data_IF_257109696608
#
_entry.id   IF_257109696608
#
_cell.length_a   1.000
_cell.length_b   1.000
_cell.length_c   1.000
_cell.angle_alpha   90.00
_cell.angle_beta   90.00
_cell.angle_gamma   90.00
#
_symmetry.space_group_name_H-M   'P 1'
#
loop_
_entity.id
_entity.type
_entity.pdbx_description
1 polymer ?
#
# COMPACT_ATOMS: atom_id res chain seq x y z
N UNK A 1 29.32 13.40 6.43
CA UNK A 1 28.61 14.19 7.30
C UNK A 1 27.06 14.08 6.73
N UNK A 2 26.93 14.60 5.71
CA UNK A 2 24.94 14.24 5.15
C UNK A 2 24.33 12.73 5.82
N UNK A 3 25.24 11.52 5.71
CA UNK A 3 24.43 10.52 6.86
C UNK A 3 23.93 10.95 7.86
N UNK A 4 25.29 11.40 8.57
CA UNK A 4 25.25 11.24 10.04
C UNK A 4 23.60 12.18 10.29
N UNK A 5 23.75 13.67 9.56
CA UNK A 5 22.60 14.56 9.47
C UNK A 5 21.36 14.08 9.43
N UNK A 6 21.72 13.21 8.39
CA UNK A 6 20.06 12.85 7.97
C UNK A 6 19.82 11.52 8.93
N UNK A 7 20.04 10.82 9.43
CA UNK A 7 20.05 9.89 10.82
C UNK A 7 19.35 10.56 11.92
N UNK A 8 20.55 11.54 12.19
CA UNK A 8 19.52 12.20 13.13
C UNK A 8 18.61 13.01 13.22
N UNK A 9 17.96 13.32 12.05
CA UNK A 9 16.77 14.23 11.68
C UNK A 9 15.73 12.57 11.80
N UNK A 10 16.32 11.63 10.73
CA UNK A 10 15.12 10.69 11.08
C UNK A 10 14.46 10.14 12.53
N UNK A 11 15.66 9.60 13.44
CA UNK A 11 15.60 9.70 14.68
C UNK A 11 15.00 10.36 15.73
N UNK A 12 14.69 11.60 15.55
CA UNK A 12 13.70 12.47 15.76
C UNK A 12 12.62 12.28 15.43
N UNK A 13 12.25 12.60 13.99
CA UNK A 13 10.69 12.18 13.97
C UNK A 13 10.56 11.03 14.39
N UNK A 14 11.16 9.22 14.07
CA UNK A 14 10.85 8.01 14.69
C UNK A 14 10.53 8.68 15.73
N UNK A 15 11.37 8.89 16.81
CA UNK A 15 11.18 9.09 18.20
C UNK A 15 9.72 9.93 18.36
N UNK A 16 9.42 11.07 17.43
CA UNK A 16 8.73 11.95 18.37
C UNK A 16 6.95 10.88 17.95
N UNK A 17 7.62 9.91 16.86
CA UNK A 17 5.76 9.00 16.26
C UNK A 17 5.78 7.86 16.89
N UNK A 18 6.69 7.54 18.02
CA UNK A 18 6.37 6.43 18.89
C UNK A 18 6.20 6.90 20.10
N UNK A 19 6.30 8.28 20.54
CA UNK A 19 5.97 9.17 21.83
C UNK A 19 4.31 9.28 21.94
N UNK A 20 4.23 9.83 20.49
CA UNK A 20 2.70 10.36 19.94
C UNK A 20 1.63 9.83 19.43
N UNK A 21 1.95 8.56 18.70
CA UNK A 21 1.41 8.07 18.24
C UNK A 21 0.50 8.76 16.50
N UNK A 22 1.51 9.30 15.89
CA UNK A 22 1.89 10.52 15.06
C UNK A 22 1.41 10.13 13.80
N UNK A 23 2.26 8.77 13.44
CA UNK A 23 2.02 7.81 12.39
C UNK A 23 1.96 6.13 12.84
N UNK A 24 1.29 5.05 12.38
CA UNK A 24 1.05 3.88 12.62
C UNK A 24 2.43 3.15 11.92
N UNK A 25 2.84 3.83 11.10
CA UNK A 25 4.24 3.26 10.30
C UNK A 25 5.07 3.65 9.42
N UNK A 26 6.34 3.48 9.60
CA UNK A 26 7.32 4.55 9.42
C UNK A 26 7.81 4.26 7.88
N UNK A 27 7.31 4.00 7.04
CA UNK A 27 6.96 4.36 5.80
C UNK A 27 8.53 4.04 4.77
N UNK A 28 9.31 4.14 5.55
CA UNK A 28 10.22 4.34 4.77
C UNK A 28 11.21 2.99 3.79
N UNK A 29 10.34 1.71 3.96
CA UNK A 29 10.58 0.82 3.27
C UNK A 29 9.36 0.66 2.43
N UNK A 30 8.05 1.19 2.73
CA UNK A 30 6.99 1.08 1.92
C UNK A 30 6.13 -0.46 2.39
N UNK A 31 5.62 -1.08 1.50
CA UNK A 31 5.34 -2.26 1.85
C UNK A 31 6.24 -3.35 1.48
N UNK A 32 7.42 -3.11 1.51
CA UNK A 32 8.78 -4.34 1.71
C UNK A 32 8.58 -4.99 3.18
N UNK A 33 8.78 -3.65 4.09
CA UNK A 33 8.71 -4.14 5.35
C UNK A 33 7.78 -2.92 6.50
N UNK A 34 6.89 -3.40 6.59
CA UNK A 34 6.25 -2.60 8.03
C UNK A 34 6.83 -2.63 9.81
N UNK A 35 7.40 -1.20 9.80
CA UNK A 35 7.83 -1.81 11.19
C UNK A 35 7.02 -0.82 12.01
N UNK A 36 6.72 -1.15 13.03
CA UNK A 36 6.16 -0.06 14.02
C UNK A 36 6.93 0.80 14.17
N UNK A 37 6.56 2.02 14.97
CA UNK A 37 7.14 3.46 15.38
C UNK A 37 8.31 3.28 16.48
N UNK A 38 8.30 1.91 17.59
CA UNK A 38 9.19 1.37 18.61
C UNK A 38 10.13 1.19 18.04
N UNK A 39 10.12 -0.42 17.21
CA UNK A 39 10.76 -0.89 16.21
C UNK A 39 11.81 0.31 15.17
N UNK A 40 11.24 1.02 14.77
CA UNK A 40 12.18 1.91 13.52
C UNK A 40 12.32 2.74 14.30
N UNK A 41 12.46 3.14 15.74
CA UNK A 41 12.96 4.11 16.35
C UNK A 41 14.47 3.36 17.31
N UNK A 42 14.25 2.47 17.32
CA UNK A 42 15.18 1.40 18.14
C UNK A 42 16.28 1.29 16.99
N UNK A 43 15.49 0.81 15.23
CA UNK A 43 16.96 0.97 14.28
C UNK A 43 17.47 2.15 13.58
N UNK A 44 17.12 3.19 14.59
CA UNK A 44 17.29 4.59 14.05
C UNK A 44 18.35 4.87 14.85
N UNK A 45 18.47 4.65 15.95
CA UNK A 45 19.57 5.06 17.54
C UNK A 45 20.57 3.71 17.13
N UNK A 46 20.09 2.71 17.11
CA UNK A 46 21.39 1.83 17.02
C UNK A 46 22.09 2.33 15.35
N UNK A 47 21.35 2.58 14.30
CA UNK A 47 21.85 3.20 13.10
C UNK A 47 23.02 4.58 13.66
N UNK A 48 22.04 5.18 14.25
CA UNK A 48 23.00 6.40 14.80
C UNK A 48 24.15 6.34 15.90
N UNK A 49 24.40 5.57 16.27
CA UNK A 49 25.54 4.68 17.02
C UNK A 49 26.55 4.43 16.25
N UNK A 50 26.19 3.69 15.15
CA UNK A 50 26.91 2.77 14.70
C UNK A 50 27.71 4.39 13.37
N UNK A 51 26.40 5.15 13.18
CA UNK A 51 27.23 6.33 12.02
C UNK A 51 28.26 7.46 13.14
N UNK A 52 27.58 7.34 13.88
CA UNK A 52 28.48 8.17 15.56
C UNK A 52 30.10 7.94 15.51
N UNK A 53 29.82 6.25 15.63
CA UNK A 53 31.53 5.64 15.71
C UNK A 53 32.08 5.95 14.43
N UNK A 54 31.39 6.04 12.95
CA UNK A 54 32.34 6.58 12.05
C UNK A 54 32.10 7.56 11.94
N UNK A 55 31.56 9.12 12.28
CA UNK A 55 31.70 10.02 12.31
C UNK A 55 32.93 10.74 12.71
N UNK A 56 33.19 10.04 14.40
CA UNK A 56 34.08 10.40 15.08
C UNK A 56 35.68 9.86 14.53
N UNK A 57 35.57 8.16 13.70
CA UNK A 57 36.76 7.98 13.87
C UNK A 57 37.44 8.41 12.02
N UNK A 58 36.37 9.39 11.40
CA UNK A 58 36.25 9.45 10.15
C UNK A 58 37.80 9.72 9.50
N UNK A 59 38.66 10.41 9.94
CA UNK A 59 39.83 10.35 9.83
C UNK A 59 40.94 9.47 10.10
N UNK A 60 40.62 8.41 10.40
CA UNK A 60 41.71 7.27 10.52
C UNK A 60 41.09 6.13 9.69
N UNK A 61 39.86 6.46 8.95
CA UNK A 61 39.35 5.46 7.75
C UNK A 61 40.16 5.61 6.22
N UNK A 62 40.69 4.31 6.24
CA UNK A 62 41.78 4.80 5.36
C UNK A 62 41.16 4.48 4.02
N UNK A 63 40.84 4.37 2.48
CA UNK A 63 40.42 3.46 1.64
C UNK A 63 40.84 2.43 1.18
N UNK A 64 39.82 1.60 0.79
CA UNK A 64 40.15 0.16 1.22
C UNK A 64 40.70 -0.51 -0.49
N UNK A 65 40.60 0.48 -1.46
CA UNK A 65 41.61 0.17 -2.67
C UNK A 65 42.29 1.33 -3.09
N UNK A 66 43.50 1.18 -2.83
CA UNK A 66 44.71 1.85 -3.05
C UNK A 66 44.20 3.05 -4.34
N UNK A 67 44.27 2.42 -5.55
CA UNK A 67 43.92 2.67 -6.35
C UNK A 67 42.36 3.91 -6.42
N UNK A 68 43.02 5.33 -6.82
CA UNK A 68 41.77 6.15 -6.57
C UNK A 68 40.82 5.77 -8.07
N UNK A 69 41.40 5.68 -8.54
CA UNK A 69 40.76 5.44 -9.87
C UNK A 69 39.35 4.45 -10.01
N UNK A 70 40.12 3.22 -9.26
CA UNK A 70 38.93 2.42 -8.83
C UNK A 70 37.93 2.77 -8.07
N UNK A 71 38.07 3.36 -6.78
CA UNK A 71 37.32 3.94 -5.86
C UNK A 71 36.25 4.80 -6.75
N UNK A 72 36.67 5.75 -7.58
CA UNK A 72 36.23 6.73 -8.31
C UNK A 72 35.04 5.76 -9.05
N UNK A 73 35.41 4.59 -9.64
CA UNK A 73 34.69 4.33 -10.89
C UNK A 73 33.85 3.37 -9.79
N UNK A 74 34.08 2.73 -8.89
CA UNK A 74 32.96 2.06 -8.49
C UNK A 74 31.98 2.86 -7.74
N UNK A 75 31.99 4.10 -7.33
CA UNK A 75 30.90 5.39 -7.27
C UNK A 75 30.64 5.74 -8.16
N UNK A 76 30.81 5.89 -9.26
CA UNK A 76 30.37 6.45 -10.36
C UNK A 76 29.24 5.34 -10.94
N UNK A 77 29.72 4.33 -10.81
CA UNK A 77 29.18 2.65 -11.50
C UNK A 77 27.48 3.03 -10.46
N UNK A 78 28.08 2.60 -9.04
CA UNK A 78 26.64 2.72 -7.97
C UNK A 78 25.66 3.77 -8.10
N UNK A 79 26.25 5.17 -8.44
CA UNK A 79 25.31 6.33 -8.54
C UNK A 79 24.39 6.11 -10.29
N UNK A 80 25.47 5.63 -11.39
CA UNK A 80 24.68 5.32 -12.38
C UNK A 80 23.50 4.26 -12.05
N UNK A 81 23.87 3.01 -11.24
CA UNK A 81 23.32 1.74 -11.20
C UNK A 81 21.62 2.45 -10.14
N UNK A 82 21.91 3.19 -9.48
CA UNK A 82 21.18 3.86 -8.57
C UNK A 82 19.70 4.74 -9.69
N UNK A 83 20.52 5.96 -10.04
CA UNK A 83 19.75 6.20 -11.35
C UNK A 83 19.44 5.98 -12.70
N UNK A 84 19.98 4.64 -12.54
CA UNK A 84 19.31 3.67 -13.59
C UNK A 84 18.11 3.07 -13.50
N UNK A 85 17.85 2.43 -11.97
CA UNK A 85 16.88 2.01 -11.53
C UNK A 85 15.92 2.93 -11.12
N UNK A 86 15.67 4.02 -10.94
CA UNK A 86 15.29 5.03 -10.61
C UNK A 86 14.06 5.48 -11.81
N UNK A 87 15.29 5.70 -13.02
CA UNK A 87 14.57 6.29 -14.46
C UNK A 87 14.00 4.95 -14.91
N UNK A 88 14.08 4.03 -14.48
CA UNK A 88 13.54 2.62 -14.92
C UNK A 88 12.02 2.74 -14.33
N UNK A 89 11.58 3.05 -13.29
CA UNK A 89 10.42 3.24 -12.12
C UNK A 89 9.86 4.20 -13.20
N UNK A 90 10.18 5.04 -13.40
CA UNK A 90 9.44 6.28 -13.88
C UNK A 90 8.38 6.08 -15.58
N UNK A 91 9.26 4.88 -16.23
CA UNK A 91 8.74 4.31 -18.10
C UNK A 91 8.34 3.05 -17.58
N UNK A 92 8.66 2.38 -16.45
CA UNK A 92 8.05 0.89 -16.42
C UNK A 92 7.70 0.66 -15.04
N UNK A 93 7.50 -0.50 -14.83
CA UNK A 93 7.01 -0.96 -13.50
C UNK A 93 7.88 -1.25 -12.78
N UNK A 94 7.50 -1.34 -11.27
CA UNK A 94 8.97 -1.75 -10.67
C UNK A 94 9.25 -3.51 -10.92
N UNK A 95 10.88 -3.54 -10.34
CA UNK A 95 10.58 -4.99 -10.83
C UNK A 95 9.86 -5.97 -9.67
N UNK A 96 9.83 -6.20 -8.77
CA UNK A 96 9.03 -6.12 -7.90
C UNK A 96 8.02 -5.30 -7.06
N UNK A 97 7.01 -5.58 -7.49
CA UNK A 97 5.70 -5.51 -6.99
C UNK A 97 5.20 -6.00 -5.12
N UNK A 98 5.45 -5.42 -4.30
CA UNK A 98 5.05 -6.15 -2.80
C UNK A 98 3.92 -5.20 -2.24
N UNK A 99 2.74 -4.92 -3.07
CA UNK A 99 1.45 -4.42 -2.91
C UNK A 99 0.74 -5.28 -3.05
N UNK A 100 -0.58 -5.16 -1.76
CA UNK A 100 -1.85 -6.14 -2.27
C UNK A 100 -2.28 -6.42 -3.32
N UNK A 101 -2.47 -5.71 -4.78
CA UNK A 101 -2.52 -5.59 -5.88
C UNK A 101 -1.59 -6.20 -7.00
N UNK A 102 -0.43 -7.24 -6.41
CA UNK A 102 0.47 -7.45 -7.28
C UNK A 102 0.15 -8.64 -7.88
N UNK A 103 0.48 -9.21 -9.24
CA UNK A 103 0.14 -10.52 -10.18
C UNK A 103 0.13 -11.78 -9.43
N UNK A 104 -1.29 -12.27 -9.44
CA UNK A 104 -1.17 -13.59 -8.60
C UNK A 104 -2.02 -13.29 -7.57
N UNK A 105 -2.39 -12.47 -6.54
CA UNK A 105 -3.07 -11.80 -5.87
C UNK A 105 -4.80 -12.29 -6.08
N UNK A 106 -5.59 -12.82 -5.16
CA UNK A 106 -6.50 -12.32 -5.35
C UNK A 106 -7.88 -10.96 -4.62
N UNK A 107 -8.49 -10.06 -5.16
CA UNK A 107 -8.47 -9.02 -4.79
C UNK A 107 -9.73 -9.33 -3.73
N UNK A 108 -10.43 -9.82 -4.25
CA UNK A 108 -11.34 -10.53 -3.28
C UNK A 108 -11.38 -10.63 -1.82
N UNK A 109 -10.20 -11.94 -2.04
CA UNK A 109 -9.57 -12.70 -0.85
C UNK A 109 -8.99 -11.24 0.08
N UNK A 110 -8.00 -10.74 -0.54
CA UNK A 110 -7.33 -9.22 -0.42
C UNK A 110 -7.95 -8.46 0.66
N UNK A 111 -9.74 -8.20 -0.17
CA UNK A 111 -10.25 -7.06 0.75
C UNK A 111 -10.68 -7.91 2.30
N UNK A 112 -10.73 -9.38 2.25
CA UNK A 112 -11.14 -9.81 3.10
C UNK A 112 -10.39 -10.87 4.51
N UNK A 113 -9.01 -10.35 4.26
CA UNK A 113 -7.73 -11.10 4.98
C UNK A 113 -7.51 -10.83 6.05
N UNK A 114 -8.02 -10.03 7.03
CA UNK A 114 -8.10 -9.09 7.94
C UNK A 114 -8.77 -10.22 8.98
N UNK A 115 -7.91 -9.95 10.29
CA UNK A 115 -8.42 -10.71 11.54
C UNK A 115 -8.94 -9.55 12.57
N UNK A 116 -9.79 -9.77 13.13
CA UNK A 116 -10.72 -8.78 14.33
C UNK A 116 -9.60 -8.71 15.28
N UNK A 117 -9.61 -7.68 15.91
CA UNK A 117 -9.29 -7.78 17.29
C UNK A 117 -9.75 -8.45 18.18
N UNK A 118 -8.60 -9.32 19.54
CA UNK A 118 -9.95 -10.10 20.59
C UNK A 118 -9.93 -8.98 21.61
N UNK A 119 -10.77 -8.61 21.84
CA UNK A 119 -10.67 -7.40 23.18
C UNK A 119 -11.24 -9.05 24.24
N UNK A 120 -10.76 -9.00 25.77
CA UNK A 120 -11.16 -9.42 26.74
C UNK A 120 -11.67 -8.31 27.69
N UNK A 121 -13.00 -8.16 28.01
CA UNK A 121 -13.84 -7.23 29.23
C UNK A 121 -13.70 -7.84 30.55
N UNK A 122 -12.98 -7.11 31.18
CA UNK A 122 -12.49 -7.28 32.71
C UNK A 122 -13.44 -6.32 33.40
N UNK A 123 -14.25 -6.34 34.21
CA UNK A 123 -14.87 -5.52 35.06
C UNK A 123 -14.70 -5.45 36.38
N UNK A 124 -14.44 -3.64 36.58
CA UNK A 124 -13.77 -3.19 37.95
C UNK A 124 -14.51 -3.05 38.89
N UNK A 125 -14.96 -3.19 40.04
CA UNK A 125 -15.59 -3.26 40.83
C UNK A 125 -15.66 -2.71 42.50
N UNK A 126 -15.33 -1.99 42.96
CA UNK A 126 -15.24 -1.90 44.13
C UNK A 126 -15.93 -1.57 45.05
N UNK A 127 -15.31 -2.28 46.67
CA UNK A 127 -16.02 -2.56 47.72
C UNK A 127 -16.73 -1.58 48.65
N UNK A 128 -18.18 -1.78 48.58
CA UNK A 128 -18.94 -0.84 49.21
C UNK A 128 -18.42 -0.30 50.69
N UNK A 129 -17.88 -1.23 51.69
CA UNK A 129 -17.60 -1.56 52.88
C UNK A 129 -15.99 -0.77 53.07
N UNK A 130 -15.18 -1.40 52.48
CA UNK A 130 -13.69 -1.02 52.53
C UNK A 130 -13.18 -0.06 51.22
N UNK A 131 -14.01 0.31 50.15
CA UNK A 131 -13.59 1.26 49.61
C UNK A 131 -12.62 0.47 48.27
N UNK A 132 -12.14 -0.63 48.40
CA UNK A 132 -11.28 -1.46 47.69
C UNK A 132 -11.40 -1.65 46.47
N UNK A 133 -11.15 -1.46 45.24
CA UNK A 133 -11.34 -1.55 43.98
C UNK A 133 -10.64 -3.10 43.77
N UNK A 134 -11.23 -4.09 42.61
CA UNK A 134 -10.97 -5.58 41.98
C UNK A 134 -11.41 -5.49 40.95
N UNK A 135 -10.71 -6.11 40.04
CA UNK A 135 -10.97 -6.61 38.89
C UNK A 135 -11.85 -8.07 38.61
N UNK A 136 -12.31 -8.23 37.67
CA UNK A 136 -13.60 -9.43 37.49
C UNK A 136 -13.00 -9.66 35.87
N UNK A 137 -12.68 -10.89 35.34
CA UNK A 137 -13.22 -11.51 34.45
C UNK A 137 -14.66 -12.11 34.13
N UNK A 138 -15.41 -12.48 33.31
CA UNK A 138 -16.31 -12.91 32.96
C UNK A 138 -16.98 -14.28 33.84
N UNK A 139 -15.70 -15.32 34.34
CA UNK A 139 -15.50 -16.10 35.19
C UNK A 139 -15.80 -15.83 36.84
N UNK A 140 -15.24 -15.11 37.01
CA UNK A 140 -14.80 -14.18 38.08
C UNK A 140 -16.04 -13.65 38.77
N UNK A 141 -17.06 -13.17 37.95
CA UNK A 141 -18.01 -12.36 38.11
C UNK A 141 -19.60 -13.52 38.78
N UNK A 142 -19.37 -14.58 37.99
CA UNK A 142 -20.29 -15.52 38.44
C UNK A 142 -20.40 -15.92 39.46
N UNK A 143 -18.83 -16.09 40.27
CA UNK A 143 -18.75 -16.25 41.50
C UNK A 143 -18.88 -15.28 43.06
N UNK A 144 -19.37 -14.24 42.02
CA UNK A 144 -19.16 -12.84 42.79
C UNK A 144 -20.00 -12.25 44.00
N UNK A 145 -19.61 -11.84 45.14
CA UNK A 145 -21.02 -11.38 45.70
C UNK A 145 -21.53 -9.88 45.76
N UNK A 146 -22.74 -10.11 44.61
CA UNK A 146 -23.30 -8.49 44.66
C UNK A 146 -23.87 -7.76 44.88
N UNK A 147 -23.91 -8.10 46.31
CA UNK A 147 -24.35 -7.25 47.61
C UNK A 147 -22.97 -6.58 48.12
N UNK A 148 -22.01 -6.67 48.14
CA UNK A 148 -20.90 -5.81 48.25
C UNK A 148 -20.00 -5.23 47.68
N UNK A 149 -20.31 -5.74 46.22
CA UNK A 149 -19.63 -4.86 45.62
C UNK A 149 -20.29 -3.46 44.11
N UNK A 150 -20.21 -2.68 43.86
CA UNK A 150 -20.32 -1.63 43.13
C UNK A 150 -19.65 -1.80 41.79
N UNK A 151 -20.60 -1.73 41.02
CA UNK A 151 -19.63 -1.75 39.13
C UNK A 151 -19.14 -0.25 39.18
N UNK A 152 -18.21 0.13 38.87
CA UNK A 152 -17.72 0.66 38.57
C UNK A 152 -17.13 1.13 37.55
N UNK A 153 -16.33 0.11 36.75
CA UNK A 153 -16.41 0.48 35.27
C UNK A 153 -16.15 -1.19 34.64
N UNK A 154 -15.95 -1.12 33.48
CA UNK A 154 -15.64 -2.04 32.36
C UNK A 154 -14.44 -1.34 32.18
N UNK A 155 -13.53 -2.41 31.78
CA UNK A 155 -12.27 -2.21 30.99
C UNK A 155 -12.26 -3.33 29.83
N UNK A 156 -12.11 -2.39 28.75
CA UNK A 156 -12.04 -3.78 27.84
C UNK A 156 -9.98 -3.35 26.84
N UNK A 157 -9.46 -4.57 27.39
CA UNK A 157 -8.08 -5.14 27.21
C UNK A 157 -7.66 -5.91 25.82
N UNK A 158 -7.36 -5.20 24.79
CA UNK A 158 -7.09 -5.92 23.64
C UNK A 158 -5.58 -6.56 24.13
N UNK A 159 -6.16 -8.16 24.02
CA UNK A 159 -5.49 -8.69 23.87
C UNK A 159 -4.25 -9.30 22.27
N UNK A 160 -5.31 -9.18 20.91
CA UNK A 160 -4.16 -8.99 20.25
C UNK A 160 -4.56 -8.15 19.63
N UNK A 161 -4.17 -7.31 18.88
CA UNK A 161 -4.31 -6.48 17.69
C UNK A 161 -5.02 -7.02 16.30
N UNK A 162 -5.60 -6.74 15.98
CA UNK A 162 -6.39 -7.18 14.95
C UNK A 162 -5.36 -6.70 14.07
N UNK A 163 -5.58 -7.95 12.51
CA UNK A 163 -4.93 -7.31 11.15
C UNK A 163 -5.94 -6.57 10.92
N UNK A 164 -5.52 -5.57 10.11
CA UNK A 164 -6.51 -4.92 9.11
C UNK A 164 -6.19 -5.66 7.47
N UNK A 165 -7.39 -5.94 6.89
CA UNK A 165 -7.30 -6.30 5.65
C UNK A 165 -6.04 -5.71 4.36
N UNK A 166 -5.74 -6.59 3.69
CA UNK A 166 -4.36 -6.15 2.53
C UNK A 166 -4.90 -4.65 1.50
N UNK A 167 -6.66 -5.00 1.93
CA UNK A 167 -7.14 -4.03 0.62
C UNK A 167 -8.28 -3.33 1.38
N UNK A 168 -8.18 -2.42 1.51
CA UNK A 168 -9.40 -1.23 2.57
C UNK A 168 -10.36 -0.40 1.49
N UNK A 169 -10.07 -0.05 0.87
CA UNK A 169 -10.70 1.43 -0.02
C UNK A 169 -10.74 0.92 -1.67
N UNK A 170 -11.01 0.02 -2.04
CA UNK A 170 -11.26 -0.68 -3.14
C UNK A 170 -12.77 -0.44 -3.56
N UNK A 171 -13.23 0.47 -3.82
CA UNK A 171 -14.24 0.97 -4.04
C UNK A 171 -14.99 1.49 -5.60
N UNK A 172 -15.53 0.84 -6.77
CA UNK A 172 -15.33 1.46 -8.12
C UNK A 172 -16.98 1.84 -7.91
N UNK A 173 -17.27 3.04 -8.37
CA UNK A 173 -18.45 3.85 -8.98
C UNK A 173 -18.85 4.09 -9.80
N UNK A 174 -20.33 3.76 -9.96
CA UNK A 174 -20.60 4.11 -11.55
C UNK A 174 -21.33 5.57 -11.61
N UNK A 175 -21.79 6.15 -12.83
CA UNK A 175 -22.26 7.01 -13.16
C UNK A 175 -23.81 7.69 -12.49
N UNK A 176 -24.11 6.51 -11.29
CA UNK A 176 -24.99 6.39 -10.71
C UNK A 176 -24.69 6.07 -9.23
N UNK A 177 -23.47 6.64 -9.12
CA UNK A 177 -22.72 6.67 -8.02
C UNK A 177 -22.99 5.12 -6.98
N UNK A 178 -23.20 4.57 -7.21
CA UNK A 178 -23.49 3.16 -7.21
C UNK A 178 -21.93 1.93 -7.02
N UNK A 179 -22.08 1.25 -5.87
CA UNK A 179 -21.05 0.22 -5.77
C UNK A 179 -21.00 -1.06 -6.66
N UNK A 180 -20.38 -0.71 -7.65
CA UNK A 180 -19.68 -2.55 -8.72
C UNK A 180 -18.93 -2.90 -8.50
N UNK A 181 -17.90 -2.72 -7.56
CA UNK A 181 -16.73 -3.59 -7.12
C UNK A 181 -17.26 -4.98 -7.09
N UNK A 182 -18.02 -5.56 -6.45
CA UNK A 182 -18.07 -6.70 -6.35
C UNK A 182 -18.54 -7.64 -7.44
N UNK A 183 -19.68 -6.60 -8.66
CA UNK A 183 -19.88 -7.22 -9.82
C UNK A 183 -18.74 -7.32 -10.52
N UNK A 184 -18.09 -6.87 -10.84
CA UNK A 184 -16.52 -6.42 -11.67
C UNK A 184 -15.75 -7.43 -11.18
N UNK A 185 -15.15 -7.67 -9.64
CA UNK A 185 -14.58 -8.64 -9.51
C UNK A 185 -15.31 -10.04 -9.31
N UNK A 186 -16.66 -10.08 -9.69
CA UNK A 186 -16.84 -11.65 -9.23
C UNK A 186 -16.94 -12.26 -10.91
N UNK A 187 -16.83 -11.09 -12.29
CA UNK A 187 -17.04 -11.99 -13.33
C UNK A 187 -16.14 -12.87 -13.68
N UNK A 188 -16.57 -13.95 -14.47
CA UNK A 188 -15.75 -15.19 -14.65
C UNK A 188 -14.87 -15.20 -15.84
N UNK A 189 -15.67 -13.74 -16.83
CA UNK A 189 -14.75 -13.71 -17.65
C UNK A 189 -13.72 -12.61 -17.41
N UNK A 190 -12.91 -12.42 -18.36
CA UNK A 190 -11.43 -11.96 -17.80
C UNK A 190 -11.78 -10.16 -18.21
N UNK A 191 -11.20 -9.44 -17.85
CA UNK A 191 -11.32 -7.90 -17.80
C UNK A 191 -10.03 -7.37 -17.46
N UNK A 192 -10.03 -6.00 -19.09
CA UNK A 192 -8.47 -5.52 -18.38
C UNK A 192 -8.89 -3.90 -18.11
N UNK A 193 -8.57 -3.91 -16.74
CA UNK A 193 -8.28 -2.40 -15.97
C UNK A 193 -7.68 -1.60 -16.26
N UNK A 194 -7.86 -0.48 -17.42
CA UNK A 194 -7.28 0.91 -17.62
C UNK A 194 -7.24 1.55 -16.27
N UNK A 195 -5.94 1.96 -15.82
CA UNK A 195 -6.24 2.64 -14.49
C UNK A 195 -5.43 4.15 -14.61
N UNK A 196 -6.39 5.05 -14.37
CA UNK A 196 -5.14 6.70 -14.46
C UNK A 196 -5.93 7.36 -13.01
N UNK A 197 -4.70 7.55 -12.45
CA UNK A 197 -4.65 8.26 -10.85
C UNK A 197 -5.11 10.03 -11.35
N UNK A 198 -4.99 10.52 -12.62
CA UNK A 198 -5.06 11.92 -12.66
C UNK A 198 -5.54 11.52 -14.31
N UNK A 199 -6.40 12.01 -14.94
CA UNK A 199 -6.22 12.49 -16.05
C UNK A 199 -5.73 13.30 -17.05
N UNK A 200 -5.66 14.33 -16.12
CA UNK A 200 -4.79 15.42 -16.58
C UNK A 200 -3.55 15.56 -16.43
N UNK A 201 -2.92 14.70 -16.31
CA UNK A 201 -1.01 13.67 -16.22
C UNK A 201 -1.71 12.28 -17.38
N UNK A 202 -2.19 12.19 -18.15
CA UNK A 202 -2.78 10.94 -18.23
C UNK A 202 -1.71 11.17 -19.72
N UNK A 203 -1.92 9.89 -20.15
CA UNK A 203 -1.03 10.01 -21.10
C UNK A 203 -1.87 9.20 -22.79
N UNK A 204 -2.60 10.49 -22.89
CA UNK A 204 -3.76 10.39 -24.06
C UNK A 204 -3.17 9.67 -25.30
N UNK A 205 -2.26 9.43 -25.51
CA UNK A 205 -1.72 9.17 -26.84
C UNK A 205 -1.61 6.81 -26.40
N UNK A 206 -1.11 6.72 -25.17
CA UNK A 206 -1.65 5.71 -24.64
C UNK A 206 -3.11 5.00 -24.51
N UNK A 207 -3.87 6.05 -24.09
CA UNK A 207 -5.49 5.75 -24.25
C UNK A 207 -5.89 5.76 -25.51
N UNK A 208 -5.36 6.21 -26.58
CA UNK A 208 -6.02 6.10 -27.80
C UNK A 208 -5.60 4.54 -28.39
N UNK A 209 -4.22 4.32 -28.08
CA UNK A 209 -3.99 2.65 -28.46
C UNK A 209 -4.70 1.71 -27.63
N UNK A 210 -5.32 2.01 -26.69
CA UNK A 210 -5.89 1.36 -25.58
C UNK A 210 -7.36 1.15 -26.01
N UNK A 211 -7.81 2.12 -26.88
CA UNK A 211 -9.19 2.41 -27.74
C UNK A 211 -9.09 1.49 -28.20
N UNK A 212 -7.88 1.42 -29.58
CA UNK A 212 -7.80 0.91 -30.49
C UNK A 212 -7.87 -0.47 -30.61
N UNK A 213 -6.87 -1.07 -29.35
CA UNK A 213 -6.94 -2.57 -29.29
C UNK A 213 -8.64 -3.41 -28.77
N UNK A 214 -9.57 -2.47 -27.57
CA UNK A 214 -10.67 -2.72 -27.31
C UNK A 214 -11.32 -2.99 -28.60
N UNK A 215 -11.26 -2.29 -29.97
CA UNK A 215 -12.13 -2.52 -30.70
C UNK A 215 -11.41 -4.16 -31.60
N UNK A 216 -10.16 -4.61 -31.37
CA UNK A 216 -9.78 -5.54 -31.71
C UNK A 216 -9.54 -6.83 -30.88
N UNK A 217 -10.17 -6.94 -29.95
CA UNK A 217 -10.60 -8.05 -28.71
C UNK A 217 -12.08 -7.88 -28.60
N UNK A 218 -13.19 -8.06 -28.92
CA UNK A 218 -14.72 -7.95 -28.83
C UNK A 218 -14.88 -8.70 -27.24
N UNK A 219 -14.29 -9.54 -27.33
CA UNK A 219 -14.24 -10.62 -25.92
C UNK A 219 -13.97 -10.47 -24.91
N UNK A 220 -13.34 -9.39 -24.78
CA UNK A 220 -12.43 -9.20 -23.68
C UNK A 220 -12.59 -7.64 -22.85
N UNK A 221 -13.28 -7.68 -21.89
CA UNK A 221 -13.89 -6.48 -21.63
C UNK A 221 -13.40 -5.75 -21.03
N UNK A 222 -13.11 -4.23 -21.18
CA UNK A 222 -11.88 -3.02 -21.11
C UNK A 222 -12.95 -2.11 -20.15
N UNK A 223 -12.47 -1.86 -19.12
CA UNK A 223 -12.57 -0.34 -18.02
C UNK A 223 -11.81 0.22 -17.76
N UNK A 224 -12.12 1.87 -18.18
CA UNK A 224 -11.39 2.60 -17.45
C UNK A 224 -11.57 3.10 -16.04
N UNK A 225 -10.79 3.07 -15.17
CA UNK A 225 -10.74 3.45 -13.47
C UNK A 225 -9.64 4.79 -13.47
N UNK A 226 -10.44 5.98 -13.04
CA UNK A 226 -10.42 6.68 -12.77
C UNK A 226 -10.04 7.99 -11.34
N UNK A 227 -9.51 8.67 -11.01
CA UNK A 227 -10.37 9.78 -9.73
C UNK A 227 -11.48 10.93 -10.33
N UNK A 228 -11.63 10.68 -11.44
CA UNK A 228 -12.66 11.59 -11.78
C UNK A 228 -13.82 11.81 -11.89
N UNK A 229 -14.82 12.59 -11.95
CA UNK A 229 -16.67 12.14 -11.68
C UNK A 229 -16.98 11.88 -12.92
N UNK A 230 -17.68 11.63 -13.02
CA UNK A 230 -18.30 10.72 -14.30
C UNK A 230 -18.43 12.69 -15.86
N UNK A 231 -18.73 13.57 -15.46
CA UNK A 231 -18.66 14.39 -16.40
C UNK A 231 -17.06 14.37 -17.16
N UNK A 232 -16.11 14.35 -15.93
CA UNK A 232 -14.38 14.01 -16.34
C UNK A 232 -13.89 13.25 -17.08
N UNK A 233 -14.69 11.90 -16.99
CA UNK A 233 -14.73 10.75 -17.65
C UNK A 233 -15.32 10.70 -18.98
N UNK A 234 -16.83 11.29 -18.72
CA UNK A 234 -17.54 11.12 -20.32
C UNK A 234 -16.67 12.13 -21.29
N UNK A 235 -15.76 13.21 -20.69
CA UNK A 235 -15.35 14.47 -21.71
C UNK A 235 -13.89 13.61 -22.15
N UNK A 236 -13.13 12.76 -21.68
CA UNK A 236 -11.77 12.20 -21.70
C UNK A 236 -12.44 10.45 -22.88
N UNK A 237 -13.42 10.13 -22.12
CA UNK A 237 -13.57 9.12 -23.45
C UNK A 237 -14.05 9.51 -24.30
N UNK A 238 -14.76 10.96 -24.46
CA UNK A 238 -14.99 10.99 -26.07
C UNK A 238 -13.51 11.42 -26.87
N UNK A 239 -12.59 12.38 -26.07
CA UNK A 239 -11.33 12.99 -26.62
C UNK A 239 -10.70 11.75 -27.15
N UNK A 240 -10.54 10.69 -25.99
CA UNK A 240 -9.27 9.52 -26.34
C UNK A 240 -10.46 8.12 -27.66
N UNK A 241 -11.68 8.44 -27.56
CA UNK A 241 -12.35 7.79 -28.59
C UNK A 241 -12.65 6.06 -27.44
N UNK A 242 -12.38 6.06 -26.65
CA UNK A 242 -12.77 5.27 -26.14
C UNK A 242 -14.02 4.45 -26.12
N UNK A 243 -14.05 3.25 -26.55
CA UNK A 243 -15.15 2.24 -26.32
C UNK A 243 -16.07 1.86 -25.39
N UNK A 244 -15.26 1.88 -24.32
CA UNK A 244 -15.65 1.18 -23.00
C UNK A 244 -15.55 2.38 -21.66
N UNK A 245 -16.33 2.00 -20.73
CA UNK A 245 -16.89 2.74 -19.61
C UNK A 245 -15.93 3.26 -18.88
N UNK A 246 -16.04 4.23 -18.00
CA UNK A 246 -15.13 4.89 -17.13
C UNK A 246 -15.50 4.72 -15.79
N UNK A 247 -15.15 4.44 -14.71
CA UNK A 247 -15.69 4.64 -13.32
C UNK A 247 -14.59 5.03 -12.16
N UNK A 248 -15.56 5.77 -11.32
CA UNK A 248 -14.63 6.48 -10.72
C UNK A 248 -14.19 5.53 -9.05
N UNK A 249 -12.76 5.84 -8.78
CA UNK A 249 -12.19 4.80 -7.82
C UNK A 249 -11.48 6.59 -7.34
N UNK A 250 -11.19 6.20 -5.56
CA UNK A 250 -10.16 7.33 -5.13
C UNK A 250 -8.48 6.79 -5.53
N UNK A 251 -8.23 8.41 -5.40
CA UNK A 251 -6.67 8.59 -6.46
C UNK A 251 -5.54 7.80 -5.34
N UNK A 252 -5.82 7.81 -4.22
CA UNK A 252 -4.69 7.02 -3.42
C UNK A 252 -4.92 5.94 -3.38
N UNK A 253 -6.52 4.68 -3.93
CA UNK A 253 -6.52 3.44 -4.35
C UNK A 253 -5.41 3.66 -5.66
N UNK A 254 -5.73 3.79 -6.39
CA UNK A 254 -5.28 3.87 -8.01
C UNK A 254 -4.07 3.84 -7.92
N UNK A 255 -3.12 4.96 -7.04
CA UNK A 255 -1.52 4.49 -7.34
C UNK A 255 -0.97 3.93 -6.24
N UNK A 256 -2.11 2.84 -5.40
CA UNK A 256 -1.57 1.67 -4.80
C UNK A 256 -1.96 0.48 -5.53
N UNK A 257 -2.74 0.63 -6.82
CA UNK A 257 -2.96 -0.66 -7.63
C UNK A 257 -1.71 -0.24 -8.98
N UNK A 258 -1.72 0.75 -9.30
CA UNK A 258 -0.46 0.35 -10.24
C UNK A 258 0.03 2.21 -10.05
N UNK A 259 1.50 2.52 -10.86
CA UNK A 259 1.74 3.67 -10.73
C UNK A 259 2.31 4.00 -12.42
N UNK A 260 1.91 3.40 -12.83
CA UNK A 260 1.61 4.19 -14.10
C UNK A 260 0.30 5.03 -15.00
N UNK A 261 0.47 5.89 -15.82
CA UNK A 261 -0.78 6.77 -15.80
C UNK A 261 -0.53 6.87 -17.78
N UNK A 262 -1.75 6.49 -18.01
CA UNK A 262 -2.47 4.80 -17.77
C UNK A 262 -1.19 3.60 -17.20
N UNK A 263 -2.33 3.00 -16.44
CA UNK A 263 -1.28 1.54 -15.94
C UNK A 263 -2.36 0.48 -16.60
N UNK A 264 -2.04 -0.54 -16.68
CA UNK A 264 -3.36 -1.66 -17.19
C UNK A 264 -3.04 -3.27 -16.20
N UNK A 265 -3.82 -3.27 -15.86
CA UNK A 265 -4.07 -4.52 -14.99
C UNK A 265 -5.17 -5.67 -15.44
N UNK A 266 -4.89 -6.57 -16.03
CA UNK A 266 -5.73 -8.17 -16.04
C UNK A 266 -6.22 -8.98 -15.09
N UNK A 267 -7.90 -8.74 -15.08
CA UNK A 267 -8.04 -9.50 -13.91
C UNK A 267 -9.33 -10.96 -14.31
N UNK A 268 -9.30 -12.08 -13.97
CA UNK A 268 -10.27 -13.00 -13.76
C UNK A 268 -10.84 -13.05 -12.80
N UNK A 269 -11.77 -13.34 -12.40
CA UNK A 269 -12.68 -14.10 -11.06
C UNK A 269 -11.96 -13.21 -10.04
N UNK A 270 -11.66 -12.06 -10.08
CA UNK A 270 -10.85 -11.25 -8.74
C UNK A 270 -9.46 -11.47 -8.59
N UNK A 271 -8.68 -11.96 -9.45
CA UNK A 271 -7.31 -12.53 -9.57
C UNK A 271 -6.36 -11.85 -10.48
N UNK A 272 -5.88 -11.05 -9.73
CA UNK A 272 -4.82 -10.02 -11.06
C UNK A 272 -3.66 -11.29 -12.07
N UNK A 273 -4.13 -11.38 -12.87
CA UNK A 273 -3.29 -12.46 -14.21
C UNK A 273 -2.28 -11.79 -14.76
N UNK A 274 -1.90 -10.49 -14.66
CA UNK A 274 -0.90 -9.48 -14.96
C UNK A 274 -1.08 -8.18 -15.05
N UNK A 275 0.00 -7.22 -15.21
CA UNK A 275 0.17 -6.07 -15.02
C UNK A 275 1.31 -5.09 -16.06
N UNK A 276 0.80 -4.16 -16.36
CA UNK A 276 1.83 -3.31 -17.45
C UNK A 276 1.95 -2.06 -17.02
N UNK A 277 2.88 -1.21 -17.38
CA UNK A 277 3.05 0.01 -17.56
C UNK A 277 2.60 0.03 -19.14
N UNK A 278 1.84 1.56 -19.23
CA UNK A 278 1.56 1.81 -20.75
C UNK A 278 2.61 1.65 -21.94
N UNK A 279 4.02 1.83 -21.43
CA UNK A 279 5.36 1.67 -22.85
C UNK A 279 5.77 0.32 -22.38
N UNK A 280 4.92 -0.92 -21.89
CA UNK A 280 4.62 -2.47 -21.98
C UNK A 280 3.75 -2.81 -22.67
N UNK A 281 3.12 -2.43 -22.66
CA UNK A 281 1.49 -2.63 -23.13
C UNK A 281 1.76 -3.79 -24.19
N UNK A 282 0.65 -4.68 -23.60
CA UNK A 282 0.46 -6.15 -24.27
C UNK A 282 0.18 -5.86 -25.64
N UNK A 283 0.88 -7.09 -26.69
CA UNK A 283 -0.28 -7.22 -27.79
C UNK A 283 -1.62 -7.58 -27.92
N UNK A 284 -1.81 -8.01 -28.84
CA UNK A 284 -3.30 -8.57 -28.84
C UNK A 284 -3.37 -10.47 -28.65
N UNK A 285 -2.01 -10.71 -28.96
CA UNK A 285 -1.69 -12.35 -29.09
C UNK A 285 -1.38 -12.71 -27.67
N UNK A 286 -0.52 -11.84 -26.92
CA UNK A 286 -0.01 -12.11 -25.24
C UNK A 286 -1.81 -11.80 -24.23
N UNK A 287 -2.79 -11.14 -24.77
CA UNK A 287 -3.72 -10.89 -24.24
C UNK A 287 -4.39 -12.11 -24.46
N UNK A 288 -4.61 -12.65 -25.92
CA UNK A 288 -5.52 -14.17 -25.70
C UNK A 288 -4.68 -15.11 -25.33
N UNK A 289 -3.37 -14.76 -25.41
CA UNK A 289 -2.89 -16.42 -24.70
C UNK A 289 -3.17 -16.67 -22.81
N UNK A 290 -3.54 -15.47 -22.52
CA UNK A 290 -3.68 -14.74 -20.82
C UNK A 290 -5.78 -15.39 -21.22
N UNK A 291 -6.14 -15.56 -22.11
CA UNK A 291 -7.81 -15.41 -22.06
C UNK A 291 -7.75 -17.39 -21.90
N UNK A 292 -7.21 -17.85 -22.74
CA UNK A 292 -7.01 -19.39 -22.63
C UNK A 292 -6.76 -19.98 -21.29
#
# INVERSE_FOLDING_TARGET
MILFNIIIFFTILTGASAIFDIVKDCGCFGDALKLSPDESFIKDIVLLVLSSLIFYYRLYIFPVFSKQTLNSSILIFGACLSLGISGWGCIHLPLIDYRAYKTGNNLIEKMNDGIAPVFESSFIYINKKSGLEKEFDMKGLSNMNYEEWEWKETKNTIISEGKENSIHDFIIINEYDEDITNELLTKSDPSLLIISYDLKKADKEGFIKLAMLSKEIPDLSFYGLTNGTFDQNEEFRHETQAAFPFYSVDQTTLKTIIRSNPGLVLLKKGSVIGKWHINDMPDKETLLNYMK
#
